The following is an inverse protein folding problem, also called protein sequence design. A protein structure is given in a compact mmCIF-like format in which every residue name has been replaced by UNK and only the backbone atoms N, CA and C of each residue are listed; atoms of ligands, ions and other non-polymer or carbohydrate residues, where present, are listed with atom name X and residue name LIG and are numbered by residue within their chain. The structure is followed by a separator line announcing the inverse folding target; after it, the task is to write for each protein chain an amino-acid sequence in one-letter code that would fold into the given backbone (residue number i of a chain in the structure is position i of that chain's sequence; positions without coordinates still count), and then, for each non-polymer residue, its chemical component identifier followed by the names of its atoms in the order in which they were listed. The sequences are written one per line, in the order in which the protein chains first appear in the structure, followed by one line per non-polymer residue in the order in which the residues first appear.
data_IF_781973860941
#
_entry.id   IF_781973860941
#
_cell.length_a   1.000
_cell.length_b   1.000
_cell.length_c   1.000
_cell.angle_alpha   90.00
_cell.angle_beta   90.00
_cell.angle_gamma   90.00
#
_symmetry.space_group_name_H-M   'P 1'
#
loop_
_entity.id
_entity.type
_entity.pdbx_description
1 polymer ?
#
# COMPACT_ATOMS: atom_id res chain seq x y z
N UNK A 1 22.10 -21.86 -4.48
CA UNK A 1 22.70 -20.38 -3.42
C UNK A 1 21.97 -19.19 -4.22
N UNK A 2 21.03 -18.52 -3.68
CA UNK A 2 20.31 -18.27 -2.14
C UNK A 2 18.91 -18.27 -2.71
N UNK A 3 17.80 -18.87 -1.99
CA UNK A 3 16.92 -18.21 -2.36
C UNK A 3 16.76 -16.81 -1.24
N UNK A 4 16.54 -15.71 -2.16
CA UNK A 4 16.51 -14.41 -1.57
C UNK A 4 15.46 -14.41 -0.87
N UNK A 5 15.14 -15.33 0.42
CA UNK A 5 14.22 -14.63 1.67
C UNK A 5 14.22 -13.30 1.94
N UNK A 6 13.81 -12.50 0.81
CA UNK A 6 14.40 -10.61 1.33
C UNK A 6 13.57 -10.52 2.62
N UNK A 7 14.66 -10.61 3.90
CA UNK A 7 14.71 -10.39 4.96
C UNK A 7 13.22 -9.21 5.10
N UNK A 8 12.11 -9.36 6.01
CA UNK A 8 11.72 -7.77 6.25
C UNK A 8 12.71 -6.47 6.44
N UNK A 9 13.10 -6.33 7.11
CA UNK A 9 14.99 -6.01 7.52
C UNK A 9 15.24 -4.84 5.51
N UNK A 10 15.45 -5.89 4.95
CA UNK A 10 16.07 -5.64 3.65
C UNK A 10 14.39 -4.94 2.43
N UNK A 11 13.62 -5.03 2.97
CA UNK A 11 11.89 -4.52 2.25
C UNK A 11 12.26 -3.22 2.73
N UNK A 12 12.38 -2.81 4.00
CA UNK A 12 12.26 -2.12 5.29
C UNK A 12 13.56 -0.86 4.53
N UNK A 13 14.89 -1.51 4.39
CA UNK A 13 15.63 0.12 3.99
C UNK A 13 15.43 -0.20 2.51
N UNK A 14 14.88 -0.96 1.52
CA UNK A 14 14.46 -0.41 0.01
C UNK A 14 13.20 0.37 -0.17
N UNK A 15 12.94 0.14 0.96
CA UNK A 15 11.52 1.63 0.95
C UNK A 15 11.96 3.08 1.50
N UNK A 16 13.32 2.63 1.92
CA UNK A 16 13.87 4.09 2.21
C UNK A 16 13.92 4.51 3.57
N UNK A 17 13.44 3.50 4.59
CA UNK A 17 13.61 3.46 6.32
C UNK A 17 15.45 3.46 6.81
N UNK A 18 15.48 4.48 8.14
CA UNK A 18 16.88 4.53 7.86
C UNK A 18 16.82 2.70 8.70
N UNK A 19 18.45 2.12 9.20
CA UNK A 19 18.64 1.25 9.25
C UNK A 19 17.94 0.79 11.26
N UNK A 20 18.46 1.94 11.71
CA UNK A 20 17.57 2.01 13.37
C UNK A 20 16.70 1.70 12.98
N UNK A 21 15.59 2.56 12.27
CA UNK A 21 14.06 1.95 12.45
C UNK A 21 13.27 0.92 11.62
N UNK A 22 14.22 0.30 10.86
CA UNK A 22 14.13 -1.07 10.17
C UNK A 22 14.26 -2.08 11.74
N UNK A 23 15.34 -1.90 12.26
CA UNK A 23 15.67 -2.53 12.88
C UNK A 23 14.64 -2.79 14.28
N UNK A 24 14.26 -1.53 14.33
CA UNK A 24 13.10 -1.38 15.46
C UNK A 24 11.63 -1.95 14.95
N UNK A 25 11.55 -1.80 13.94
CA UNK A 25 10.46 -2.48 13.30
C UNK A 25 10.10 -3.95 13.35
N UNK A 26 11.10 -4.27 13.06
CA UNK A 26 11.34 -5.64 12.64
C UNK A 26 11.76 -6.60 14.42
N UNK A 27 12.08 -5.58 14.86
CA UNK A 27 11.18 -6.22 16.66
C UNK A 27 10.34 -6.23 17.28
N UNK A 28 9.24 -5.72 16.39
CA UNK A 28 8.10 -5.60 16.91
C UNK A 28 7.17 -6.41 15.49
N UNK A 29 6.94 -7.56 15.88
CA UNK A 29 6.28 -8.71 14.84
C UNK A 29 5.11 -8.16 14.53
N UNK A 30 4.01 -7.90 15.08
CA UNK A 30 3.30 -7.40 14.52
C UNK A 30 2.99 -5.89 13.42
N UNK A 31 4.00 -5.12 13.76
CA UNK A 31 4.48 -3.77 13.12
C UNK A 31 5.57 -4.42 11.80
N UNK A 32 5.85 -5.58 11.87
CA UNK A 32 6.64 -6.08 10.89
C UNK A 32 5.81 -6.80 9.61
N UNK A 33 4.81 -7.77 10.58
CA UNK A 33 3.93 -8.07 9.34
C UNK A 33 2.68 -6.97 8.92
N UNK A 34 2.52 -5.96 9.49
CA UNK A 34 2.04 -5.46 8.72
C UNK A 34 2.72 -4.62 7.39
N UNK A 35 3.75 -3.72 8.06
CA UNK A 35 4.52 -3.46 6.95
C UNK A 35 5.04 -3.96 5.96
N UNK A 36 5.09 -5.44 5.79
CA UNK A 36 5.80 -6.33 4.73
C UNK A 36 4.21 -6.25 4.56
N UNK A 37 3.44 -6.76 4.79
CA UNK A 37 2.08 -6.56 4.53
C UNK A 37 1.67 -5.67 3.13
N UNK A 38 2.08 -4.22 3.52
CA UNK A 38 1.41 -2.84 3.41
C UNK A 38 2.86 -2.92 2.20
N UNK A 39 3.92 -2.85 2.28
CA UNK A 39 5.22 -3.55 1.31
C UNK A 39 4.51 -4.16 -0.26
N UNK A 40 3.92 -5.14 0.28
CA UNK A 40 3.90 -6.16 -0.92
C UNK A 40 2.29 -5.40 -1.21
N UNK A 41 1.23 -5.23 -0.86
CA UNK A 41 0.08 -4.73 -1.28
C UNK A 41 0.29 -3.04 -2.20
N UNK A 42 0.82 -2.24 -1.99
CA UNK A 42 1.84 -1.65 -2.92
C UNK A 42 2.41 -1.70 -3.73
N UNK A 43 3.43 -3.05 -3.78
CA UNK A 43 4.11 -3.60 -4.67
C UNK A 43 5.57 -2.61 -5.30
N UNK A 44 5.72 -2.12 -3.49
CA UNK A 44 7.15 -1.29 -3.80
C UNK A 44 8.34 -2.58 -3.55
N UNK A 45 8.26 -3.79 -3.33
CA UNK A 45 9.45 -4.50 -3.02
C UNK A 45 10.87 -4.34 -3.81
N UNK A 46 10.68 -3.90 -4.71
CA UNK A 46 12.20 -3.42 -5.60
C UNK A 46 12.58 -1.98 -4.72
N UNK A 47 11.63 -1.29 -4.13
CA UNK A 47 11.91 -0.32 -3.05
C UNK A 47 11.18 0.75 -4.32
N UNK A 48 11.41 1.81 -3.15
CA UNK A 48 10.76 3.09 -3.11
C UNK A 48 11.30 4.42 -3.01
N UNK A 49 10.77 5.41 -3.18
CA UNK A 49 11.48 6.88 -2.43
C UNK A 49 11.09 7.39 -0.78
N UNK A 50 11.93 7.15 0.09
CA UNK A 50 12.21 7.15 1.20
C UNK A 50 10.90 8.00 1.53
N UNK A 51 10.65 9.14 0.73
CA UNK A 51 8.90 9.79 1.30
C UNK A 51 8.03 9.00 1.06
N UNK A 52 7.71 8.07 0.03
CA UNK A 52 6.52 7.17 0.08
C UNK A 52 6.58 5.78 1.54
N UNK A 53 8.47 5.43 1.50
CA UNK A 53 8.14 4.80 2.33
C UNK A 53 7.59 5.12 4.05
N UNK A 54 8.40 6.46 4.51
CA UNK A 54 7.35 6.91 5.28
C UNK A 54 5.91 7.00 5.78
N UNK A 55 5.24 6.93 4.68
CA UNK A 55 4.02 7.07 4.26
C UNK A 55 3.47 5.92 4.35
N UNK A 56 3.52 4.65 3.86
CA UNK A 56 3.70 3.46 4.03
C UNK A 56 3.62 2.89 5.49
N UNK A 57 5.30 3.77 5.85
CA UNK A 57 4.99 2.93 8.00
C UNK A 57 4.11 3.72 8.64
N UNK A 58 3.71 4.79 8.20
CA UNK A 58 2.83 5.70 9.09
C UNK A 58 1.10 4.85 8.71
N UNK A 59 1.24 4.27 7.30
CA UNK A 59 -0.22 3.36 7.31
C UNK A 59 0.12 2.30 8.14
N UNK A 60 0.96 1.44 8.25
CA UNK A 60 0.90 -0.03 8.44
C UNK A 60 0.76 0.46 10.35
N UNK A 61 1.30 1.19 11.04
CA UNK A 61 1.55 1.17 12.14
C UNK A 61 -0.41 2.42 13.08
N UNK A 62 -1.04 3.30 11.53
CA UNK A 62 -1.95 4.14 12.14
C UNK A 62 -3.11 3.76 11.42
N UNK A 63 -3.33 2.60 10.88
CA UNK A 63 -4.17 2.53 9.37
C UNK A 63 -5.38 2.08 10.36
N UNK A 64 -6.78 2.63 10.27
CA UNK A 64 -7.79 2.33 10.71
C UNK A 64 -7.89 1.01 10.91
N UNK A 65 -8.35 0.02 12.01
CA UNK A 65 -8.63 -1.33 11.93
C UNK A 65 -9.88 -1.61 11.13
N UNK A 66 -10.52 -0.47 11.31
CA UNK A 66 -12.35 -0.72 10.89
C UNK A 66 -12.65 -0.97 9.48
N UNK A 67 -11.39 -0.74 8.85
CA UNK A 67 -11.42 -0.10 7.32
C UNK A 67 -10.58 -0.68 6.38
N UNK A 68 -9.92 -1.89 6.56
CA UNK A 68 -8.73 -2.59 6.28
C UNK A 68 -8.84 -3.18 4.73
N UNK A 69 -10.59 -3.24 4.41
CA UNK A 69 -10.87 -3.56 2.76
C UNK A 69 -10.01 -2.65 1.90
N UNK A 70 -10.16 -1.03 2.87
CA UNK A 70 -9.89 0.29 1.53
C UNK A 70 -8.09 0.32 2.14
N UNK A 71 -7.14 -0.04 2.57
CA UNK A 71 -6.12 -0.39 2.91
C UNK A 71 -5.44 0.14 1.02
N UNK A 72 -5.22 -0.83 0.14
CA UNK A 72 -4.78 -1.11 -0.62
C UNK A 72 -5.26 0.38 -1.52
N UNK A 73 -6.34 0.93 -1.61
CA UNK A 73 -6.92 1.74 -2.05
C UNK A 73 -5.37 2.95 -1.93
N UNK A 74 -5.27 3.13 -0.56
CA UNK A 74 -5.05 4.34 -0.14
C UNK A 74 -3.28 4.04 -0.59
N UNK A 75 -2.83 3.07 -0.64
CA UNK A 75 -1.50 2.44 -0.82
C UNK A 75 -1.01 3.15 -2.29
N UNK A 76 -2.10 3.02 -3.26
CA UNK A 76 -2.16 3.00 -4.47
C UNK A 76 -1.62 4.68 -5.06
N UNK A 77 -2.21 5.58 -4.13
CA UNK A 77 -2.56 6.85 -3.68
C UNK A 77 -1.60 7.20 -3.83
N UNK A 78 -0.63 7.09 -2.85
CA UNK A 78 0.63 6.96 -2.21
C UNK A 78 1.96 6.61 -3.32
N UNK A 79 1.72 5.13 -3.78
CA UNK A 79 2.57 5.08 -4.57
C UNK A 79 2.55 5.99 -5.73
N UNK A 80 1.35 6.00 -6.38
CA UNK A 80 1.22 7.31 -7.15
C UNK A 80 1.26 8.59 -7.03
N UNK A 81 1.82 9.00 -5.85
CA UNK A 81 2.19 10.36 -5.26
C UNK A 81 1.07 11.33 -5.48
N UNK A 82 -0.21 10.91 -5.60
CA UNK A 82 -1.39 11.91 -4.93
C UNK A 82 -1.22 12.21 -3.80
N UNK A 83 -0.65 11.41 -2.84
CA UNK A 83 -0.92 11.64 -1.45
C UNK A 83 0.25 11.71 -1.15
N UNK A 84 0.85 12.80 -0.64
CA UNK A 84 2.24 13.29 -0.74
C UNK A 84 2.55 13.70 0.87
N UNK A 85 1.91 14.40 1.79
CA UNK A 85 2.06 14.69 2.83
C UNK A 85 1.53 14.29 3.58
N UNK A 86 1.94 14.56 5.48
CA UNK A 86 1.32 13.94 6.61
C UNK A 86 -0.17 14.09 6.48
N UNK A 87 -0.42 15.40 6.63
CA UNK A 87 -1.72 15.67 6.49
C UNK A 87 -3.37 15.12 5.12
N UNK A 88 -2.80 15.03 4.83
CA UNK A 88 -3.12 14.11 3.25
C UNK A 88 -3.84 12.71 4.36
N UNK A 89 -2.38 12.40 4.43
CA UNK A 89 -2.38 10.83 5.05
C UNK A 89 -3.57 10.58 6.26
N UNK A 90 -3.71 11.79 7.19
CA UNK A 90 -4.51 11.71 8.12
C UNK A 90 -6.06 11.56 7.57
N UNK A 91 -6.13 12.64 6.84
CA UNK A 91 -7.32 12.80 6.12
C UNK A 91 -7.69 11.60 6.06
N UNK A 92 -6.98 10.73 5.25
CA UNK A 92 -7.54 9.66 4.55
C UNK A 92 -7.95 8.95 5.72
N UNK A 93 -7.11 8.68 6.85
CA UNK A 93 -7.57 7.75 7.80
C UNK A 93 -8.48 8.69 8.25
N UNK A 94 -8.84 9.65 8.78
CA UNK A 94 -10.07 10.33 9.19
C UNK A 94 -11.31 9.73 7.90
N UNK A 95 -11.17 10.06 7.13
CA UNK A 95 -12.18 9.77 6.26
C UNK A 95 -12.59 7.70 6.22
N UNK A 96 -11.38 7.34 6.10
CA UNK A 96 -11.66 5.60 6.06
C UNK A 96 -12.16 5.25 7.17
N UNK A 97 -11.68 5.98 8.61
CA UNK A 97 -12.74 5.62 9.94
C UNK A 97 -14.00 5.97 10.33
N UNK A 98 -14.27 6.87 9.64
CA UNK A 98 -15.29 7.05 9.35
C UNK A 98 -16.64 5.91 8.77
N UNK A 99 -16.09 5.87 6.95
CA UNK A 99 -16.50 4.73 5.98
C UNK A 99 -16.46 3.20 7.06
N UNK A 100 -15.20 2.89 7.52
CA UNK A 100 -15.31 1.90 8.00
C UNK A 100 -14.79 0.53 6.67
N UNK A 101 -15.79 -0.69 6.11
CA UNK A 101 -16.30 -1.14 5.71
C UNK A 101 -16.62 -1.07 4.60
N UNK A 102 -17.78 0.31 4.80
CA UNK A 102 -18.24 0.39 3.28
C UNK A 102 -18.01 1.18 2.25
N UNK A 103 -18.51 0.90 0.81
CA UNK A 103 -18.06 2.08 -0.31
C UNK A 103 -17.97 3.03 -0.12
N UNK A 104 -17.04 3.59 -0.63
CA UNK A 104 -17.09 5.16 -0.94
C UNK A 104 -16.99 5.56 -2.25
N UNK A 105 -17.04 6.83 -2.28
CA UNK A 105 -16.66 7.14 -3.76
C UNK A 105 -15.54 8.13 -3.71
N UNK A 106 -14.83 8.09 -4.82
CA UNK A 106 -13.62 8.04 -4.88
C UNK A 106 -13.16 10.24 -5.26
N UNK A 107 -13.75 10.77 -5.67
CA UNK A 107 -14.23 11.60 -5.48
C UNK A 107 -14.27 12.55 -4.19
N UNK A 108 -15.53 12.22 -3.53
CA UNK A 108 -15.53 12.55 -2.04
C UNK A 108 -14.00 12.08 -1.12
N UNK A 109 -13.77 10.85 -1.12
CA UNK A 109 -12.23 10.69 -0.70
C UNK A 109 -10.89 11.51 -1.51
N UNK A 110 -10.83 11.78 -2.45
CA UNK A 110 -9.99 12.68 -3.20
C UNK A 110 -10.17 14.74 -2.36
N UNK A 111 -11.30 14.79 -2.29
CA UNK A 111 -12.01 15.94 -1.64
C UNK A 111 -11.26 15.98 -0.32
N UNK A 112 -12.06 14.80 0.60
CA UNK A 112 -11.50 14.66 1.82
C UNK A 112 -9.88 14.79 2.05
N UNK A 113 -9.08 14.48 1.03
CA UNK A 113 -7.47 13.73 1.33
C UNK A 113 -7.39 15.35 0.73
N UNK A 114 -8.02 16.21 0.09
CA UNK A 114 -7.32 17.47 -0.18
C UNK A 114 -6.24 17.17 -1.28
N UNK A 115 -6.47 15.67 -2.22
CA UNK A 115 -5.66 15.77 -3.55
C UNK A 115 -5.93 16.49 -4.61
N UNK A 116 -5.22 17.25 -4.82
CA UNK A 116 -5.80 18.80 -5.69
C UNK A 116 -6.18 17.96 -6.86
N UNK A 117 -7.35 18.12 -7.06
CA UNK A 117 -8.63 17.60 -7.88
C UNK A 117 -7.62 17.67 -9.17
N UNK A 118 -7.64 16.61 -9.77
CA UNK A 118 -7.54 16.28 -11.37
C UNK A 118 -8.67 16.82 -11.69
N UNK A 119 -8.79 18.12 -12.96
CA UNK A 119 -10.17 18.40 -13.12
C UNK A 119 -10.45 17.46 -14.49
N UNK A 120 -11.16 16.25 -13.44
CA UNK A 120 -12.20 15.50 -14.42
C UNK A 120 -13.83 15.80 -14.01
N UNK A 121 -13.66 16.72 -15.49
CA UNK A 121 -15.04 16.72 -16.04
C UNK A 121 -15.68 15.70 -15.74
N UNK A 122 -17.09 15.46 -15.15
CA UNK A 122 -17.68 15.06 -14.82
C UNK A 122 -18.42 13.90 -15.37
N UNK A 123 -17.41 13.69 -16.39
CA UNK A 123 -18.02 12.37 -17.12
C UNK A 123 -16.96 10.88 -17.38
N UNK A 124 -16.39 10.75 -16.46
CA UNK A 124 -15.02 10.17 -16.80
C UNK A 124 -14.70 8.86 -15.56
N UNK A 125 -15.48 9.16 -14.50
CA UNK A 125 -15.25 8.08 -12.89
C UNK A 125 -16.46 7.30 -12.73
N UNK A 126 -16.81 6.59 -13.51
CA UNK A 126 -18.02 5.20 -13.09
C UNK A 126 -17.43 3.83 -13.62
N UNK A 127 -15.80 3.90 -14.31
CA UNK A 127 -15.54 2.54 -14.89
C UNK A 127 -14.09 2.06 -13.79
N UNK A 128 -13.32 2.80 -13.64
CA UNK A 128 -11.72 2.71 -14.01
C UNK A 128 -11.40 1.83 -12.65
N UNK A 129 -12.15 2.16 -11.46
CA UNK A 129 -11.65 1.42 -10.20
C UNK A 129 -12.36 0.04 -9.64
N UNK A 130 -13.35 -0.95 -10.53
CA UNK A 130 -13.54 -1.61 -10.02
C UNK A 130 -12.86 -2.66 -10.77
N UNK A 131 -12.03 -2.19 -11.88
CA UNK A 131 -11.53 -3.23 -12.58
C UNK A 131 -9.91 -3.43 -12.12
N UNK A 132 -9.52 -2.16 -11.07
CA UNK A 132 -7.75 -1.92 -10.84
C UNK A 132 -7.84 -3.30 -9.34
N UNK A 133 -9.35 -3.48 -8.70
CA UNK A 133 -9.63 -4.27 -7.42
C UNK A 133 -9.82 -5.56 -7.72
N UNK A 134 -10.03 -5.85 -9.56
CA UNK A 134 -9.85 -7.20 -9.48
C UNK A 134 -8.89 -7.70 -10.08
N UNK A 135 -8.13 -6.74 -10.63
CA UNK A 135 -6.71 -7.15 -11.70
C UNK A 135 -5.76 -7.70 -10.42
N UNK A 136 -5.52 -6.63 -9.49
CA UNK A 136 -4.65 -7.04 -7.99
C UNK A 136 -5.34 -8.19 -6.83
N UNK A 137 -6.42 -8.66 -7.20
CA UNK A 137 -6.82 -10.38 -6.05
C UNK A 137 -5.75 -10.95 -7.00
N UNK A 138 -5.83 -11.00 -7.95
CA UNK A 138 -5.37 -12.13 -9.00
C UNK A 138 -4.09 -12.66 -8.73
N UNK A 139 -3.02 -11.59 -8.68
CA UNK A 139 -1.59 -11.80 -8.50
C UNK A 139 -0.68 -12.15 -7.48
N UNK A 140 -1.75 -12.27 -6.37
CA UNK A 140 -1.18 -13.25 -4.96
C UNK A 140 -1.45 -14.92 -5.35
N UNK A 141 -1.94 -15.52 -6.54
CA UNK A 141 -2.51 -16.90 -6.79
C UNK A 141 -1.10 -17.66 -7.99
N UNK A 142 0.06 -16.29 -8.19
CA UNK A 142 0.97 -17.21 -9.25
C UNK A 142 2.38 -16.76 -8.63
N UNK A 143 2.88 -17.67 -7.17
CA UNK A 143 3.94 -18.02 -7.29
C UNK A 143 4.54 -19.41 -6.75
N UNK A 144 2.73 -20.12 -7.18
CA UNK A 144 3.30 -21.80 -6.60
C UNK A 144 2.95 -23.19 -7.78
N UNK A 145 3.06 -22.11 -8.97
CA UNK A 145 3.03 -23.25 -10.41
C UNK A 145 4.42 -23.62 -10.52
N UNK A 146 5.16 -24.40 -10.58
CA UNK A 146 5.55 -25.52 -10.95
C UNK A 146 5.68 -25.45 -12.48
N UNK A 147 7.03 -25.33 -12.94
CA UNK A 147 7.86 -26.31 -13.51
C UNK A 147 9.00 -25.93 -14.14
N UNK A 148 10.27 -26.70 -13.72
CA UNK A 148 11.23 -27.68 -14.23
C UNK A 148 11.31 -28.98 -13.98
N UNK A 149 10.42 -29.54 -14.07
CA UNK A 149 11.07 -31.27 -14.29
C UNK A 149 11.65 -31.08 -15.50
N UNK A 150 12.65 -32.01 -15.72
CA UNK A 150 13.67 -32.92 -17.05
C UNK A 150 14.28 -32.07 -17.64
N UNK A 151 15.51 -32.71 -16.93
CA UNK A 151 16.75 -32.68 -17.84
C UNK A 151 17.09 -34.11 -18.30
N UNK A 152 16.85 -34.23 -19.47
CA UNK A 152 16.68 -35.61 -20.30
C UNK A 152 18.30 -36.27 -20.02
#
# INVERSE_FOLDING_TARGET
MVANDETPLDLFLKIGLDERTARNTIANNKVTSNLTAVIHEAAVTDGCSRTIGNLLYTVATKFPANALVHRPTLLQYIVSSKIKTPAQLEAAFSFFTSTGSENFQLNDFEEACGVAGVDVSAEDVERTVNEIFEENKSTILEHRYRTNGQYS
#
